data_IF_966614786191
#
_entry.id   IF_966614786191
#
_cell.length_a   1.000
_cell.length_b   1.000
_cell.length_c   1.000
_cell.angle_alpha   90.00
_cell.angle_beta   90.00
_cell.angle_gamma   90.00
#
_symmetry.space_group_name_H-M   'P 1'
#
loop_
_entity.id
_entity.type
_entity.pdbx_description
1 polymer ?
#
# COMPACT_ATOMS: atom_id res chain seq x y z
N UNK A 1 29.63 47.83 -3.40
CA UNK A 1 28.85 48.95 -3.31
C UNK A 1 27.75 48.90 -3.82
N UNK A 2 26.95 48.48 -3.79
CA UNK A 2 25.58 49.50 -3.93
C UNK A 2 24.61 49.58 -4.86
N UNK A 3 23.72 49.16 -5.52
CA UNK A 3 22.19 49.67 -5.08
C UNK A 3 20.99 48.93 -5.34
N UNK A 4 20.77 48.15 -4.45
CA UNK A 4 19.11 48.45 -3.99
C UNK A 4 18.34 49.40 -4.81
N UNK A 5 17.87 49.36 -5.95
CA UNK A 5 16.75 50.19 -6.49
C UNK A 5 15.91 49.48 -7.67
N UNK A 6 15.95 48.10 -8.09
CA UNK A 6 14.62 47.80 -8.33
C UNK A 6 13.67 47.17 -8.02
N UNK A 7 13.17 47.72 -6.77
CA UNK A 7 12.21 46.94 -5.91
C UNK A 7 10.92 48.50 -5.76
N UNK A 8 11.85 49.74 -6.48
CA UNK A 8 11.22 51.34 -5.73
C UNK A 8 10.13 51.53 -7.29
N UNK A 9 10.58 51.27 -8.40
CA UNK A 9 9.22 51.03 -9.60
C UNK A 9 8.25 50.63 -9.72
N UNK A 10 7.72 49.77 -8.79
CA UNK A 10 6.60 49.19 -8.89
C UNK A 10 5.38 49.76 -8.20
N UNK A 11 6.06 51.45 -7.06
CA UNK A 11 4.75 51.68 -6.86
C UNK A 11 4.42 52.90 -7.07
N UNK A 12 4.95 53.21 -8.15
CA UNK A 12 5.04 54.52 -8.97
C UNK A 12 3.78 54.56 -10.17
N UNK A 13 3.02 53.59 -10.28
CA UNK A 13 2.04 53.87 -11.69
C UNK A 13 0.67 53.55 -11.08
N UNK A 14 0.03 53.56 -9.89
CA UNK A 14 -0.95 53.70 -8.97
C UNK A 14 -1.48 55.07 -8.78
N UNK A 15 -1.12 56.08 -9.26
CA UNK A 15 -1.37 57.42 -8.97
C UNK A 15 -1.84 58.14 -10.29
N UNK A 16 -2.39 57.32 -11.11
CA UNK A 16 -3.08 58.57 -12.58
C UNK A 16 -4.12 57.15 -13.04
N UNK A 17 -5.80 57.49 -12.61
CA UNK A 17 -6.72 56.21 -13.13
C UNK A 17 -6.74 56.33 -14.53
N UNK A 18 -5.95 55.97 -15.37
CA UNK A 18 -5.89 55.14 -16.69
C UNK A 18 -6.74 53.60 -17.04
N UNK A 19 -7.75 53.82 -17.13
CA UNK A 19 -8.43 52.37 -17.69
C UNK A 19 -7.46 51.92 -18.97
N UNK A 20 -6.74 51.00 -18.84
CA UNK A 20 -5.84 50.39 -19.70
C UNK A 20 -6.35 48.93 -19.69
N UNK A 21 -7.97 48.53 -20.08
CA UNK A 21 -7.92 47.46 -20.31
C UNK A 21 -6.99 46.69 -21.67
N UNK A 22 -6.93 45.49 -21.38
CA UNK A 22 -6.23 44.32 -22.24
C UNK A 22 -4.71 44.25 -22.21
N UNK A 23 -4.23 42.46 -22.28
CA UNK A 23 -3.50 42.23 -22.48
C UNK A 23 -2.27 41.95 -21.60
N UNK A 24 -2.26 42.02 -20.11
CA UNK A 24 -1.48 41.42 -19.09
C UNK A 24 -2.21 39.81 -18.16
N UNK A 25 -3.45 39.89 -18.58
CA UNK A 25 -3.80 38.79 -17.56
C UNK A 25 -3.37 37.26 -17.62
N UNK A 26 -2.89 37.02 -19.19
CA UNK A 26 -2.38 36.01 -19.49
C UNK A 26 -1.18 35.52 -19.28
N UNK A 27 -0.45 36.74 -19.11
CA UNK A 27 1.27 36.11 -18.34
C UNK A 27 0.82 35.97 -16.66
N UNK A 28 0.16 36.54 -16.20
CA UNK A 28 0.00 36.49 -14.73
C UNK A 28 -0.83 35.28 -14.56
N UNK A 29 -1.73 34.81 -14.95
CA UNK A 29 -1.96 33.47 -14.59
C UNK A 29 -1.19 32.12 -15.20
N UNK A 30 -0.32 32.61 -15.86
CA UNK A 30 0.95 31.47 -16.33
C UNK A 30 1.96 30.77 -15.24
N UNK A 31 2.52 32.00 -14.20
CA UNK A 31 3.28 32.10 -13.68
C UNK A 31 2.69 31.68 -12.04
N UNK A 32 1.08 31.73 -12.14
CA UNK A 32 0.64 31.15 -10.74
C UNK A 32 -0.06 29.93 -11.26
N UNK A 33 0.51 29.54 -11.78
CA UNK A 33 0.05 27.48 -11.49
C UNK A 33 0.75 27.64 -10.44
N UNK A 34 0.30 27.57 -9.00
CA UNK A 34 1.10 27.63 -7.51
C UNK A 34 1.31 25.99 -8.20
N UNK A 35 2.89 25.79 -7.67
CA UNK A 35 3.27 24.47 -7.31
C UNK A 35 2.28 23.66 -6.12
N UNK A 36 1.45 23.69 -6.17
CA UNK A 36 0.36 22.82 -4.97
C UNK A 36 1.15 21.89 -4.67
N UNK A 37 2.19 21.95 -3.67
CA UNK A 37 2.98 20.73 -2.99
C UNK A 37 1.47 19.72 -2.86
N UNK A 38 1.35 18.45 -3.71
CA UNK A 38 0.13 17.42 -3.16
C UNK A 38 0.87 16.49 -2.31
N UNK A 39 0.21 16.17 -1.51
CA UNK A 39 0.48 14.94 -0.66
C UNK A 39 -0.01 13.64 -1.10
N UNK A 40 0.45 12.83 -1.41
CA UNK A 40 -0.27 11.38 -2.11
C UNK A 40 -0.09 9.96 -0.54
N UNK A 41 -1.49 9.58 -0.20
CA UNK A 41 -0.86 8.47 0.35
C UNK A 41 -0.68 7.08 -0.13
N UNK A 42 0.19 6.04 0.22
CA UNK A 42 -0.02 4.75 -0.83
C UNK A 42 0.22 3.60 0.60
N UNK A 43 -0.93 2.58 0.06
CA UNK A 43 -1.57 1.97 1.12
C UNK A 43 -1.56 0.69 0.54
N UNK A 44 -0.93 -0.05 1.16
CA UNK A 44 -0.97 -1.96 0.13
C UNK A 44 -0.93 -3.03 1.30
N UNK A 45 -2.02 -3.90 0.94
CA UNK A 45 -1.62 -5.34 1.49
C UNK A 45 -2.00 -6.75 0.32
N UNK A 46 -1.49 -7.69 1.38
CA UNK A 46 -1.53 -8.64 0.58
C UNK A 46 -2.18 -9.80 0.41
N UNK A 47 -3.24 -9.52 1.53
CA UNK A 47 -4.66 -10.22 1.22
C UNK A 47 -5.91 -9.17 1.36
N UNK A 48 -6.98 -9.52 0.58
CA UNK A 48 -8.15 -8.60 0.95
C UNK A 48 -8.59 -9.12 2.42
N UNK A 49 -8.66 -10.02 2.79
CA UNK A 49 -9.10 -10.01 4.64
C UNK A 49 -8.29 -8.98 5.26
N UNK A 50 -7.03 -8.44 4.89
CA UNK A 50 -6.43 -7.29 5.87
C UNK A 50 -7.13 -6.26 5.83
N UNK A 51 -7.18 -5.57 6.76
CA UNK A 51 -7.54 -3.87 7.12
C UNK A 51 -6.54 -3.06 6.83
N UNK A 52 -7.38 -2.69 5.58
CA UNK A 52 -6.19 -1.70 4.73
C UNK A 52 -6.58 -0.27 5.59
N UNK A 53 -7.82 0.40 5.68
CA UNK A 53 -8.30 1.43 6.24
C UNK A 53 -7.38 2.08 7.55
N UNK A 54 -6.84 0.70 8.33
CA UNK A 54 -5.51 0.87 9.48
C UNK A 54 -4.52 1.93 9.09
N UNK A 55 -4.35 1.53 7.39
CA UNK A 55 -2.92 2.41 6.59
C UNK A 55 -3.43 3.74 6.63
N UNK A 56 -4.34 4.03 6.04
CA UNK A 56 -5.22 4.92 5.24
C UNK A 56 -5.99 5.86 6.54
N UNK A 57 -6.12 5.34 8.05
CA UNK A 57 -6.06 6.44 9.12
C UNK A 57 -4.86 6.95 9.76
N UNK A 58 -4.01 5.73 9.53
CA UNK A 58 -2.36 6.70 10.18
C UNK A 58 -2.04 7.67 9.17
N UNK A 59 -1.93 7.10 7.71
CA UNK A 59 -1.63 8.37 6.84
C UNK A 59 -2.50 9.86 6.95
N UNK A 60 -3.85 9.36 7.48
CA UNK A 60 -4.72 10.73 7.17
C UNK A 60 -4.67 11.67 8.59
N UNK A 61 -4.25 10.92 9.36
CA UNK A 61 -3.88 11.50 10.97
C UNK A 61 -2.87 12.25 11.18
N UNK A 62 -1.54 12.32 10.30
CA UNK A 62 -0.59 12.94 9.88
C UNK A 62 -0.67 13.42 8.47
N UNK A 63 -1.24 13.40 7.79
CA UNK A 63 -1.36 13.74 6.55
C UNK A 63 -2.90 14.08 5.70
N UNK A 64 -4.23 15.13 6.52
CA UNK A 64 -5.66 14.85 6.39
C UNK A 64 -5.84 15.50 4.77
N UNK A 65 -5.20 16.14 4.25
CA UNK A 65 -5.19 16.16 2.75
C UNK A 65 -4.76 15.44 1.51
N UNK A 66 -4.28 13.76 2.18
CA UNK A 66 -3.25 12.94 1.30
C UNK A 66 -4.16 12.71 0.32
N UNK A 67 -4.57 12.23 -0.55
CA UNK A 67 -4.94 11.18 -1.96
C UNK A 67 -4.51 9.88 -1.97
N UNK A 68 -5.40 9.49 -1.11
CA UNK A 68 -4.86 7.74 -0.81
C UNK A 68 -5.15 6.77 -2.29
N UNK A 69 -4.50 6.26 -2.30
CA UNK A 69 -3.86 5.31 -3.41
C UNK A 69 -3.97 3.70 -2.53
N UNK A 70 -4.65 3.04 -2.81
CA UNK A 70 -5.10 1.40 -2.25
C UNK A 70 -4.85 0.82 -3.09
N UNK A 71 -3.75 -0.07 -2.89
CA UNK A 71 -2.98 -1.49 -3.64
C UNK A 71 -3.55 -2.78 -2.91
N UNK A 72 -4.12 -3.80 -3.62
CA UNK A 72 -4.22 -4.68 -3.05
C UNK A 72 -3.69 -5.99 -4.05
N UNK A 73 -2.08 -6.00 -3.43
CA UNK A 73 -0.88 -6.54 -4.50
C UNK A 73 -0.93 -8.17 -3.84
N UNK A 74 -1.68 -8.91 -4.31
CA UNK A 74 -1.85 -10.35 -3.74
C UNK A 74 -0.29 -11.48 -4.72
N UNK A 75 0.11 -12.33 -4.09
CA UNK A 75 0.86 -13.72 -4.85
C UNK A 75 0.89 -14.12 -5.93
N UNK A 76 -0.59 -13.25 -6.49
CA UNK A 76 -0.88 -14.42 -7.65
C UNK A 76 -0.70 -12.84 -9.17
N UNK A 77 -1.50 -11.86 -8.38
CA UNK A 77 -1.63 -10.30 -9.03
C UNK A 77 -0.32 -9.64 -9.20
N UNK A 78 0.58 -9.79 -10.32
CA UNK A 78 1.62 -9.02 -10.37
C UNK A 78 2.44 -7.81 -10.90
N UNK A 79 1.16 -7.06 -11.33
CA UNK A 79 1.31 -5.93 -11.81
C UNK A 79 0.41 -4.76 -10.50
N UNK A 80 1.30 -3.78 -10.41
CA UNK A 80 0.94 -2.82 -9.54
C UNK A 80 0.02 -1.82 -9.82
N UNK A 81 -1.21 -1.65 -10.33
CA UNK A 81 -1.77 -0.86 -11.48
C UNK A 81 -2.14 0.88 -10.79
N UNK A 82 -2.43 0.88 -9.18
CA UNK A 82 -2.15 2.27 -8.44
C UNK A 82 -0.71 2.58 -7.89
N UNK A 83 -0.14 1.94 -8.00
CA UNK A 83 1.59 2.34 -7.81
C UNK A 83 1.60 2.74 -9.22
N UNK A 84 1.54 2.17 -9.86
CA UNK A 84 1.68 3.23 -11.54
C UNK A 84 1.23 4.71 -11.54
N UNK A 85 -0.13 4.06 -11.64
CA UNK A 85 -1.03 5.74 -11.81
C UNK A 85 -0.86 6.73 -11.34
N UNK A 86 0.00 6.83 -9.71
CA UNK A 86 0.79 7.47 -8.63
C UNK A 86 1.70 8.07 -8.84
N UNK A 87 2.92 7.18 -9.28
CA UNK A 87 3.81 7.30 -10.08
C UNK A 87 3.78 8.22 -11.37
N UNK A 88 2.72 8.39 -12.46
CA UNK A 88 2.61 8.98 -13.53
C UNK A 88 2.02 10.32 -13.21
N UNK A 89 1.55 10.58 -11.91
CA UNK A 89 0.77 11.97 -11.52
C UNK A 89 2.01 12.53 -10.77
N UNK A 90 2.94 11.99 -10.09
CA UNK A 90 3.38 12.77 -8.97
C UNK A 90 4.16 13.32 -9.57
N UNK A 91 5.04 14.75 -9.45
CA UNK A 91 5.77 15.86 -9.86
C UNK A 91 6.95 15.85 -9.09
N UNK A 92 7.91 17.01 -9.05
CA UNK A 92 9.07 17.42 -8.55
C UNK A 92 8.24 18.46 -7.33
N UNK A 93 8.93 18.03 -6.21
CA UNK A 93 8.47 18.43 -4.92
C UNK A 93 6.99 17.90 -3.95
N UNK A 94 6.43 17.07 -4.96
CA UNK A 94 5.04 16.19 -3.99
C UNK A 94 5.79 15.32 -2.90
N UNK A 95 4.93 15.04 -2.04
CA UNK A 95 5.12 14.41 -1.43
C UNK A 95 4.21 12.59 -1.39
N UNK A 96 4.85 11.52 -1.16
CA UNK A 96 4.23 10.27 -1.03
C UNK A 96 4.24 9.78 0.68
N UNK A 97 3.90 9.12 1.30
CA UNK A 97 3.14 8.92 2.29
C UNK A 97 3.17 7.76 2.02
N UNK A 98 3.87 6.97 3.40
CA UNK A 98 3.71 5.11 3.17
C UNK A 98 3.08 4.74 4.93
N UNK A 99 2.80 3.87 5.50
CA UNK A 99 2.54 3.72 6.78
C UNK A 99 3.89 3.13 7.18
N UNK A 100 4.83 2.30 6.80
CA UNK A 100 5.70 1.53 6.58
C UNK A 100 6.90 0.97 5.48
N UNK A 101 7.84 1.16 5.40
CA UNK A 101 9.13 0.32 4.49
C UNK A 101 8.26 -0.71 3.76
N UNK A 102 7.69 -1.29 4.10
CA UNK A 102 7.30 -2.67 3.60
C UNK A 102 5.79 -2.61 2.71
N UNK A 103 5.40 -1.20 2.96
CA UNK A 103 4.29 -0.96 2.01
C UNK A 103 4.38 -0.46 0.44
N UNK A 104 5.72 0.30 0.72
CA UNK A 104 6.66 0.84 -0.79
C UNK A 104 6.79 -0.26 -1.57
N UNK A 105 7.50 -1.20 -1.51
CA UNK A 105 7.83 -2.84 -2.26
C UNK A 105 7.99 -3.91 -1.18
N UNK A 106 8.34 -5.10 -1.93
CA UNK A 106 8.07 -6.53 -1.10
C UNK A 106 9.49 -6.73 -0.65
N UNK A 107 10.62 -6.73 -1.66
CA UNK A 107 12.06 -6.68 -1.44
C UNK A 107 12.90 -5.42 -1.47
N UNK A 108 13.84 -5.88 -0.53
CA UNK A 108 14.92 -4.60 -0.18
C UNK A 108 15.06 -4.03 -1.63
N UNK A 109 15.73 -4.58 -2.51
CA UNK A 109 17.01 -4.19 -3.77
C UNK A 109 15.50 -3.42 -4.78
N UNK A 110 14.51 -3.56 -5.09
CA UNK A 110 13.24 -2.89 -5.73
C UNK A 110 12.82 -2.11 -4.69
N UNK A 111 12.61 -1.69 -3.66
CA UNK A 111 12.96 -0.87 -2.80
C UNK A 111 13.46 0.33 -2.95
N UNK A 112 14.95 0.02 -2.58
CA UNK A 112 16.01 0.55 -2.98
C UNK A 112 16.16 1.90 -3.90
N UNK A 113 15.67 0.73 -5.51
CA UNK A 113 15.41 1.58 -6.47
C UNK A 113 14.87 2.49 -6.92
N UNK A 114 13.00 1.84 -6.16
CA UNK A 114 12.28 2.93 -6.26
C UNK A 114 11.94 4.33 -5.46
N UNK A 115 13.22 4.08 -4.14
CA UNK A 115 13.28 4.86 -3.54
C UNK A 115 14.25 6.12 -4.04
N UNK A 116 15.29 5.59 -5.17
CA UNK A 116 16.08 6.51 -5.68
C UNK A 116 15.72 7.19 -6.62
N UNK A 117 14.94 6.46 -7.48
CA UNK A 117 14.38 7.09 -8.66
C UNK A 117 13.39 7.88 -7.90
N UNK A 118 13.04 8.12 -7.00
CA UNK A 118 11.58 8.88 -6.50
C UNK A 118 12.79 10.42 -6.16
N UNK A 119 13.41 10.17 -5.50
CA UNK A 119 14.65 10.94 -4.47
C UNK A 119 15.32 11.35 -5.81
N UNK A 120 15.48 11.16 -6.98
CA UNK A 120 16.34 12.11 -8.07
C UNK A 120 15.17 12.72 -9.07
N UNK A 121 14.20 12.15 -8.89
CA UNK A 121 12.85 12.89 -9.83
C UNK A 121 12.16 14.16 -8.27
N UNK A 122 13.19 14.53 -7.35
CA UNK A 122 12.79 15.22 -6.33
C UNK A 122 11.39 14.81 -5.34
N UNK A 123 10.87 14.50 -5.67
CA UNK A 123 9.48 13.69 -5.00
C UNK A 123 10.37 13.33 -2.80
N UNK A 124 9.31 13.83 -2.18
CA UNK A 124 9.06 13.61 -0.87
C UNK A 124 8.79 12.33 -0.34
N UNK A 125 9.55 11.39 0.22
CA UNK A 125 9.38 10.06 0.49
C UNK A 125 8.87 10.08 2.42
N UNK A 126 7.96 10.24 2.88
CA UNK A 126 7.74 10.17 4.48
C UNK A 126 7.10 8.44 4.64
N UNK A 127 7.72 7.94 5.91
CA UNK A 127 7.56 6.54 6.09
C UNK A 127 7.31 6.75 7.48
N UNK A 128 6.06 6.85 7.91
CA UNK A 128 5.22 6.87 9.55
C UNK A 128 6.18 6.18 10.82
N UNK A 129 6.15 4.80 10.43
CA UNK A 129 6.89 4.59 11.30
C UNK A 129 8.38 4.15 11.42
N UNK A 130 8.93 4.18 10.10
CA UNK A 130 10.73 4.46 10.09
C UNK A 130 10.88 5.82 9.23
N UNK A 131 10.49 6.65 10.54
CA UNK A 131 11.11 8.17 10.04
C UNK A 131 12.68 8.73 9.86
N UNK A 132 13.71 7.95 10.23
CA UNK A 132 14.91 7.90 9.72
C UNK A 132 15.17 7.54 8.64
N UNK A 133 14.13 6.95 7.52
CA UNK A 133 14.52 6.92 6.07
C UNK A 133 13.66 7.84 5.02
N UNK A 134 12.90 8.80 6.47
CA UNK A 134 12.55 10.29 5.28
C UNK A 134 13.51 10.67 4.52
N UNK A 135 12.70 11.27 3.14
CA UNK A 135 13.93 12.08 2.41
C UNK A 135 14.19 13.21 2.56
N UNK A 136 13.62 14.04 3.21
CA UNK A 136 13.64 15.34 4.49
C UNK A 136 14.83 15.03 5.03
N UNK A 137 15.24 14.48 5.87
CA UNK A 137 16.56 14.13 6.61
C UNK A 137 18.20 14.20 6.10
N UNK A 138 18.19 14.36 4.59
CA UNK A 138 19.36 14.20 3.61
C UNK A 138 19.68 15.09 3.20
N UNK A 139 18.04 15.74 2.87
CA UNK A 139 17.55 17.41 2.34
C UNK A 139 18.81 18.08 3.22
N UNK A 140 18.29 17.96 4.37
CA UNK A 140 19.06 19.09 5.64
C UNK A 140 20.36 18.32 5.71
N UNK A 141 20.85 17.25 5.90
CA UNK A 141 22.24 17.14 6.10
C UNK A 141 23.17 17.79 5.02
N UNK A 142 22.43 18.09 3.42
CA UNK A 142 23.17 18.84 2.15
C UNK A 142 23.00 20.37 2.76
N UNK A 143 21.75 21.18 3.13
CA UNK A 143 22.02 22.19 3.43
C UNK A 143 22.71 22.74 4.79
N UNK A 144 23.18 21.87 5.69
CA UNK A 144 24.15 22.26 7.30
C UNK A 144 25.26 22.53 6.92
N UNK A 145 26.22 22.30 6.09
CA UNK A 145 27.58 21.94 5.90
C UNK A 145 28.44 22.72 4.40
N UNK A 146 27.69 23.12 3.76
CA UNK A 146 28.51 23.99 2.43
C UNK A 146 28.29 25.61 2.10
N UNK A 147 27.86 26.44 3.29
CA UNK A 147 27.65 27.72 3.00
C UNK A 147 29.05 28.39 2.64
N UNK A 148 30.31 28.07 3.04
CA UNK A 148 31.58 28.24 3.58
C UNK A 148 32.81 28.17 2.28
N UNK A 149 32.95 27.47 1.20
CA UNK A 149 33.96 27.64 0.67
C UNK A 149 33.58 28.06 -0.80
N UNK A 150 34.68 28.40 -1.75
CA UNK A 150 34.63 29.03 -2.99
C UNK A 150 34.25 27.84 -4.15
N UNK A 151 33.61 29.10 -5.05
CA UNK A 151 32.78 27.73 -6.08
C UNK A 151 33.18 26.69 -6.75
N UNK A 152 34.31 26.82 -7.18
CA UNK A 152 35.18 25.24 -7.86
C UNK A 152 35.64 24.16 -6.74
N UNK A 153 35.61 24.44 -5.88
CA UNK A 153 36.35 23.16 -4.72
C UNK A 153 34.60 22.98 -4.07
N UNK A 154 33.57 24.62 -3.51
CA UNK A 154 32.32 23.59 -3.17
C UNK A 154 31.99 22.85 -4.01
N UNK A 155 31.75 22.85 -5.36
CA UNK A 155 31.14 22.25 -6.25
C UNK A 155 31.72 20.48 -6.30
N UNK A 156 32.70 20.41 -6.10
CA UNK A 156 32.97 19.04 -5.76
C UNK A 156 33.36 18.10 -4.91
N UNK A 157 33.30 19.17 -3.41
CA UNK A 157 32.30 18.72 -2.07
C UNK A 157 30.94 18.47 -2.09
N UNK A 158 30.46 19.33 -2.65
CA UNK A 158 29.00 19.05 -3.08
C UNK A 158 28.56 17.68 -3.84
N UNK A 159 29.24 17.41 -5.06
CA UNK A 159 29.06 16.17 -5.17
C UNK A 159 29.53 15.07 -4.96
N UNK A 160 30.48 14.91 -4.50
CA UNK A 160 30.79 14.27 -3.48
C UNK A 160 30.33 13.60 -1.76
N UNK A 161 29.85 14.41 -1.16
CA UNK A 161 29.09 14.83 -0.43
C UNK A 161 27.74 14.14 -1.00
N UNK A 162 26.89 14.52 -1.86
CA UNK A 162 25.60 14.44 -2.50
C UNK A 162 25.82 12.70 -2.35
N UNK A 163 27.01 12.04 -3.20
CA UNK A 163 27.21 10.72 -3.28
C UNK A 163 27.37 9.96 -2.29
N UNK A 164 27.68 10.35 -0.98
CA UNK A 164 27.89 9.72 -0.11
C UNK A 164 26.77 9.68 1.30
N UNK A 165 25.61 10.67 0.98
CA UNK A 165 24.77 10.65 1.77
C UNK A 165 23.76 9.91 0.82
N UNK A 166 23.45 9.69 -0.64
CA UNK A 166 23.10 8.69 -1.27
C UNK A 166 23.35 7.12 -0.89
N UNK A 167 24.75 7.22 -0.84
CA UNK A 167 24.98 5.51 -0.18
C UNK A 167 24.47 5.50 1.18
N UNK A 168 24.49 6.23 1.84
CA UNK A 168 23.94 6.44 3.56
C UNK A 168 22.61 5.92 3.29
N UNK A 169 21.42 6.52 2.02
CA UNK A 169 20.40 6.62 2.28
C UNK A 169 19.92 4.94 1.71
N UNK A 170 20.89 4.58 1.00
CA UNK A 170 20.70 3.19 0.51
C UNK A 170 20.81 2.35 1.38
N UNK A 171 21.49 2.43 2.21
CA UNK A 171 22.04 1.45 3.44
C UNK A 171 20.95 1.38 4.53
N UNK A 172 20.31 2.52 4.55
CA UNK A 172 19.41 2.89 5.83
C UNK A 172 18.04 2.20 4.95
N UNK A 173 17.52 2.28 3.99
CA UNK A 173 16.82 1.86 3.50
C UNK A 173 16.41 0.37 3.20
N UNK A 174 18.32 -0.42 3.15
CA UNK A 174 18.24 -1.81 3.11
C UNK A 174 18.22 -2.21 4.76
N UNK A 175 18.74 -1.35 5.31
CA UNK A 175 18.47 -2.20 7.37
C UNK A 175 17.49 -2.01 7.59
N UNK A 176 16.20 -0.50 7.02
CA UNK A 176 15.14 -0.94 7.22
C UNK A 176 13.82 -1.67 6.44
N UNK A 177 14.30 -2.23 5.45
CA UNK A 177 13.89 -3.81 4.48
C UNK A 177 14.09 -5.02 6.02
N UNK A 178 15.18 -5.01 5.73
CA UNK A 178 15.69 -6.26 6.29
C UNK A 178 15.21 -6.16 7.60
N UNK A 179 14.60 -5.00 8.21
CA UNK A 179 13.80 -5.26 9.94
C UNK A 179 12.61 -5.95 10.08
N UNK A 180 11.96 -5.00 8.82
CA UNK A 180 10.84 -5.31 8.30
C UNK A 180 10.71 -6.44 8.05
N UNK A 181 11.47 -7.44 7.27
CA UNK A 181 11.53 -8.72 7.29
C UNK A 181 11.73 -9.49 8.51
N UNK A 182 12.55 -9.02 9.28
CA UNK A 182 12.60 -9.55 10.66
C UNK A 182 11.61 -10.00 11.46
N UNK A 183 10.74 -9.12 11.39
CA UNK A 183 9.66 -8.69 12.58
C UNK A 183 8.84 -9.73 12.40
N UNK A 184 8.31 -10.31 10.94
CA UNK A 184 7.37 -10.74 10.01
C UNK A 184 8.38 -12.61 10.89
N UNK A 185 9.33 -12.64 10.25
CA UNK A 185 9.86 -14.04 10.60
C UNK A 185 9.29 -13.87 12.13
N UNK A 186 9.84 -13.30 13.02
CA UNK A 186 9.78 -13.49 14.53
C UNK A 186 8.19 -13.49 14.83
N UNK A 187 7.39 -12.89 14.58
CA UNK A 187 5.77 -13.21 14.68
C UNK A 187 5.52 -14.46 14.64
N UNK A 188 6.04 -14.99 13.19
CA UNK A 188 5.89 -16.50 12.88
C UNK A 188 6.22 -16.88 13.71
N UNK A 189 7.56 -17.36 14.01
CA UNK A 189 8.33 -18.07 15.05
C UNK A 189 7.97 -18.02 16.68
N UNK A 190 7.71 -17.10 17.22
CA UNK A 190 6.06 -16.69 18.27
C UNK A 190 4.77 -17.71 18.15
N UNK A 191 4.84 -17.14 17.17
CA UNK A 191 3.39 -17.58 16.44
C UNK A 191 3.16 -19.38 17.06
N UNK A 192 4.06 -19.99 16.18
CA UNK A 192 4.66 -21.60 16.07
C UNK A 192 5.37 -21.90 17.37
N UNK A 193 6.07 -21.12 18.50
CA UNK A 193 6.49 -21.61 19.83
C UNK A 193 5.18 -21.27 20.57
N UNK A 194 4.77 -20.86 20.32
CA UNK A 194 3.08 -20.79 21.44
C UNK A 194 2.12 -21.99 21.23
N UNK A 195 2.51 -21.99 19.72
CA UNK A 195 1.17 -23.86 19.15
C UNK A 195 1.82 -24.44 19.72
N UNK A 196 3.33 -24.71 19.94
CA UNK A 196 3.28 -25.76 20.33
C UNK A 196 3.70 -26.11 22.15
N UNK A 197 3.82 -24.30 22.74
CA UNK A 197 3.36 -24.68 23.93
C UNK A 197 2.17 -25.21 24.37
N UNK A 198 0.96 -24.40 23.60
CA UNK A 198 -0.05 -25.36 23.63
C UNK A 198 -0.49 -26.83 23.72
N UNK A 199 0.18 -27.34 22.36
CA UNK A 199 -0.06 -28.78 22.32
C UNK A 199 0.70 -29.50 23.15
N UNK A 200 1.72 -29.32 24.68
CA UNK A 200 2.45 -29.39 24.86
C UNK A 200 1.75 -30.14 26.49
N UNK A 201 0.91 -28.55 26.36
CA UNK A 201 -0.12 -28.55 27.60
C UNK A 201 -1.36 -29.42 27.29
N UNK A 202 -1.52 -30.52 26.14
CA UNK A 202 -2.20 -31.05 25.45
C UNK A 202 -4.02 -30.42 24.98
N UNK A 203 -3.69 -28.96 24.89
CA UNK A 203 -4.82 -28.36 24.03
C UNK A 203 -4.57 -28.84 23.07
N UNK A 204 -5.74 -29.30 22.45
CA UNK A 204 -6.30 -29.84 21.12
C UNK A 204 -6.07 -28.25 20.10
N UNK A 205 -5.62 -28.44 18.72
CA UNK A 205 -4.95 -27.16 17.55
C UNK A 205 -5.90 -28.19 16.49
N UNK A 206 -6.68 -27.03 16.35
CA UNK A 206 -7.33 -27.69 15.07
C UNK A 206 -9.19 -28.51 15.34
N UNK A 207 -9.22 -28.91 14.23
CA UNK A 207 -10.30 -30.16 14.56
C UNK A 207 -9.98 -31.33 14.62
N UNK A 208 -10.47 -31.77 15.37
CA UNK A 208 -10.29 -33.36 15.73
C UNK A 208 -10.52 -34.51 13.92
N UNK A 209 -9.70 -34.80 13.68
CA UNK A 209 -9.82 -36.03 12.61
C UNK A 209 -10.95 -36.72 12.66
N UNK A 210 -12.00 -36.82 11.89
CA UNK A 210 -12.92 -37.01 11.28
C UNK A 210 -14.26 -36.63 12.42
N UNK A 211 -13.92 -35.53 12.70
CA UNK A 211 -15.37 -35.08 13.46
C UNK A 211 -16.13 -34.35 12.00
N UNK A 212 -17.24 -34.68 12.16
CA UNK A 212 -18.11 -34.35 11.13
C UNK A 212 -18.62 -32.49 12.21
N UNK A 213 -18.76 -31.55 11.13
CA UNK A 213 -19.54 -30.31 12.01
C UNK A 213 -20.67 -30.43 11.17
N UNK A 214 -21.98 -30.90 12.51
CA UNK A 214 -23.18 -30.57 12.51
C UNK A 214 -23.96 -29.31 11.69
N UNK A 215 -24.00 -29.49 10.35
CA UNK A 215 -24.36 -28.29 10.07
C UNK A 215 -25.87 -28.57 9.74
N UNK A 216 -26.87 -27.59 10.16
CA UNK A 216 -28.19 -27.04 10.42
C UNK A 216 -28.91 -27.78 9.61
N UNK A 217 -28.28 -27.13 8.05
CA UNK A 217 -28.64 -26.97 6.80
C UNK A 217 -28.49 -28.27 6.03
N UNK A 218 -27.73 -29.07 6.59
CA UNK A 218 -27.62 -30.67 5.76
C UNK A 218 -28.83 -31.97 5.88
N UNK A 219 -29.50 -31.76 7.02
CA UNK A 219 -31.05 -32.55 7.21
C UNK A 219 -31.77 -31.89 5.93
N UNK A 220 -32.07 -30.74 5.99
CA UNK A 220 -33.49 -30.30 5.31
C UNK A 220 -33.17 -30.54 3.52
N UNK A 221 -31.60 -30.76 3.48
CA UNK A 221 -30.97 -30.17 2.17
C UNK A 221 -31.12 -32.03 1.61
N UNK A 222 -30.59 -32.90 2.33
CA UNK A 222 -30.15 -34.42 2.02
C UNK A 222 -32.11 -34.95 1.81
N UNK A 223 -32.97 -34.54 2.40
CA UNK A 223 -34.61 -34.87 2.52
C UNK A 223 -35.10 -34.27 1.15
N UNK A 224 -34.49 -32.98 0.68
CA UNK A 224 -35.05 -32.83 -1.05
C UNK A 224 -34.57 -32.99 -1.50
N UNK A 225 -33.09 -33.72 -1.44
CA UNK A 225 -32.41 -34.63 -2.21
C UNK A 225 -33.14 -36.17 -2.64
N UNK A 226 -33.49 -36.91 -1.32
CA UNK A 226 -33.89 -37.88 -1.46
C UNK A 226 -35.06 -37.81 -2.38
N UNK A 227 -35.86 -37.03 -1.73
CA UNK A 227 -37.75 -36.92 -2.65
C UNK A 227 -37.30 -36.70 -3.94
N UNK A 228 -36.50 -35.64 -4.66
CA UNK A 228 -36.60 -35.54 -6.05
C UNK A 228 -35.00 -35.86 -6.89
N UNK A 229 -34.34 -35.74 -6.24
CA UNK A 229 -33.16 -36.85 -7.52
C UNK A 229 -33.76 -38.01 -7.80
N UNK A 230 -33.65 -38.04 -9.41
CA UNK A 230 -33.94 -39.41 -10.43
C UNK A 230 -33.07 -40.52 -9.67
N UNK A 231 -32.08 -39.89 -8.85
CA UNK A 231 -30.98 -41.64 -8.62
C UNK A 231 -31.60 -42.26 -7.20
N UNK A 232 -32.60 -41.40 -6.65
CA UNK A 232 -33.16 -41.90 -5.83
C UNK A 232 -34.61 -42.38 -6.06
N UNK A 233 -35.28 -42.12 -7.00
CA UNK A 233 -36.76 -42.12 -7.43
C UNK A 233 -37.28 -41.23 -7.76
N UNK A 234 -36.92 -39.74 -7.62
CA UNK A 234 -37.52 -38.57 -8.05
C UNK A 234 -37.57 -38.42 -9.22
N UNK A 235 -38.23 -37.13 -10.02
CA UNK A 235 -37.76 -36.47 -11.55
C UNK A 235 -37.09 -35.37 -11.80
N UNK A 236 -36.21 -34.81 -10.87
CA UNK A 236 -35.62 -34.06 -11.26
C UNK A 236 -33.90 -34.49 -11.68
N UNK A 237 -33.32 -33.87 -12.77
CA UNK A 237 -32.07 -33.95 -12.77
C UNK A 237 -31.07 -33.05 -12.22
N UNK A 238 -30.22 -33.27 -11.96
CA UNK A 238 -28.84 -33.51 -10.72
C UNK A 238 -28.84 -32.24 -10.83
N UNK A 239 -28.65 -31.25 -12.22
CA UNK A 239 -28.67 -29.54 -12.23
C UNK A 239 -29.97 -28.98 -11.58
N UNK A 240 -31.27 -29.35 -11.98
CA UNK A 240 -31.96 -29.09 -11.26
C UNK A 240 -32.37 -29.09 -9.40
N UNK A 241 -31.77 -30.18 -9.29
CA UNK A 241 -32.26 -30.66 -7.81
C UNK A 241 -31.06 -29.51 -6.66
N UNK A 242 -29.53 -29.53 -7.93
CA UNK A 242 -28.74 -28.49 -6.85
C UNK A 242 -29.63 -26.52 -7.07
N UNK A 243 -30.37 -26.94 -7.86
CA UNK A 243 -30.96 -25.58 -7.86
C UNK A 243 -31.61 -24.98 -6.71
N UNK A 244 -32.29 -26.32 -6.49
CA UNK A 244 -33.98 -26.49 -5.80
C UNK A 244 -33.51 -26.58 -4.27
N UNK A 245 -32.20 -27.21 -4.06
CA UNK A 245 -31.82 -27.13 -2.67
C UNK A 245 -31.25 -26.52 -2.47
N UNK A 246 -30.52 -25.08 -3.18
CA UNK A 246 -29.50 -24.00 -3.23
C UNK A 246 -28.42 -24.35 -2.44
N UNK A 247 -28.06 -25.35 -3.07
CA UNK A 247 -26.54 -26.02 -2.59
C UNK A 247 -25.38 -25.63 -3.38
N UNK A 248 -24.19 -25.85 -3.53
CA UNK A 248 -22.83 -25.29 -3.99
C UNK A 248 -22.89 -27.34 -4.57
N UNK A 249 -22.45 -27.31 -6.07
CA UNK A 249 -22.23 -28.29 -7.00
C UNK A 249 -21.40 -29.47 -5.96
N UNK A 250 -20.11 -28.75 -5.18
CA UNK A 250 -19.15 -29.89 -3.93
C UNK A 250 -20.27 -30.21 -3.17
N UNK A 251 -21.04 -29.26 -2.30
CA UNK A 251 -21.76 -29.67 -0.89
C UNK A 251 -23.20 -31.04 -2.08
N UNK A 252 -23.23 -30.50 -3.03
CA UNK A 252 -24.44 -31.72 -3.43
C UNK A 252 -23.83 -33.08 -3.42
N UNK A 253 -23.00 -33.04 -4.61
CA UNK A 253 -22.19 -34.70 -4.92
C UNK A 253 -21.77 -35.26 -3.71
N UNK A 254 -21.63 -34.38 -2.51
CA UNK A 254 -21.13 -34.75 -1.34
C UNK A 254 -22.30 -35.49 -0.54
N UNK A 255 -23.54 -34.51 -0.09
CA UNK A 255 -23.93 -35.48 0.50
C UNK A 255 -25.14 -36.73 -0.66
N UNK A 256 -25.51 -36.49 -2.02
CA UNK A 256 -26.10 -37.47 -3.08
C UNK A 256 -25.04 -38.60 -2.37
N UNK A 257 -23.74 -38.43 -2.36
CA UNK A 257 -22.78 -39.95 -2.09
C UNK A 257 -23.21 -40.64 -0.52
N UNK A 258 -23.63 -39.42 0.51
CA UNK A 258 -23.95 -39.92 1.74
C UNK A 258 -25.16 -40.44 1.81
N UNK A 259 -25.96 -39.93 0.93
CA UNK A 259 -27.62 -40.74 1.16
C UNK A 259 -27.14 -42.12 0.49
N UNK A 260 -26.64 -42.24 -1.01
CA UNK A 260 -26.22 -43.40 -1.25
C UNK A 260 -25.40 -44.70 -0.59
N UNK A 261 -24.72 -44.34 0.38
CA UNK A 261 -24.19 -45.27 1.54
C UNK A 261 -24.67 -45.55 2.35
N UNK A 262 -25.88 -44.77 2.59
CA UNK A 262 -26.39 -44.74 4.16
C UNK A 262 -27.62 -45.73 3.62
N UNK A 263 -28.33 -45.85 1.76
CA UNK A 263 -29.12 -46.83 2.05
C UNK A 263 -28.53 -48.21 1.46
N UNK A 264 -26.82 -48.05 1.38
CA UNK A 264 -26.18 -49.50 1.07
C UNK A 264 -26.26 -50.00 2.06
N UNK A 265 -26.00 -49.67 3.55
CA UNK A 265 -26.10 -50.10 5.04
C UNK A 265 -27.56 -50.27 5.39
N UNK A 266 -28.05 -50.12 5.12
CA UNK A 266 -29.47 -50.20 5.46
C UNK A 266 -30.11 -51.80 4.57
#
# INVERSE_FOLDING_TARGET
MLSKNVLKDIDFYCVLGYNIECKKKRSLDLIRMEMIIVVFGYCRISKPTQNIERQERNILASFPNAKIYKEVYTGIVLSRQEWQKLIKKVQKGDTIVFDSVSRMSRNASEGIEQYMELLDKGVELVFLKEPYVNTINYKQALSGGIELVGNDIADVYIEATNKVLKLLAAKQIELAFEQSEKEVIDIRQRTKEGIETARLNGKQIGCVKGSKLLVKKEAPAKELIRKHCKTFGGTLNDIECIKLANLSRNTYYKYKREIKEELLKE
#
